data_IF_083375794584
#
_entry.id   IF_083375794584
#
_cell.length_a   1.000
_cell.length_b   1.000
_cell.length_c   1.000
_cell.angle_alpha   90.00
_cell.angle_beta   90.00
_cell.angle_gamma   90.00
#
_symmetry.space_group_name_H-M   'P 1'
#
loop_
_entity.id
_entity.type
_entity.pdbx_description
1 polymer ?
#
# COMPACT_ATOMS: atom_id res chain seq x y z
N UNK A 1 -25.47 -12.43 11.96
CA UNK A 1 -24.56 -12.62 10.90
C UNK A 1 -24.71 -13.87 9.81
N UNK A 2 -25.33 -14.78 10.17
CA UNK A 2 -26.15 -15.99 9.51
C UNK A 2 -27.22 -15.63 8.72
N UNK A 3 -27.63 -14.62 8.56
CA UNK A 3 -28.94 -13.64 7.97
C UNK A 3 -28.22 -12.70 6.49
N UNK A 4 -27.36 -12.81 6.46
CA UNK A 4 -26.99 -11.95 5.35
C UNK A 4 -27.45 -12.19 4.08
N UNK A 5 -28.43 -11.16 3.21
CA UNK A 5 -29.14 -11.66 2.26
C UNK A 5 -28.16 -11.89 0.92
N UNK A 6 -28.94 -13.00 0.84
CA UNK A 6 -28.11 -13.78 -0.60
C UNK A 6 -28.58 -13.20 -1.97
N UNK A 7 -27.81 -12.94 -2.78
CA UNK A 7 -28.55 -12.40 -4.42
C UNK A 7 -28.16 -13.67 -5.22
N UNK A 8 -28.83 -14.03 -6.04
CA UNK A 8 -28.44 -15.20 -6.85
C UNK A 8 -27.63 -14.58 -7.62
N UNK A 9 -26.05 -15.51 -7.98
CA UNK A 9 -25.01 -15.14 -8.89
C UNK A 9 -25.64 -15.14 -10.40
N UNK A 10 -25.44 -14.13 -10.81
CA UNK A 10 -25.81 -13.39 -12.11
C UNK A 10 -24.90 -13.10 -13.13
N UNK A 11 -25.03 -13.29 -14.52
CA UNK A 11 -24.04 -12.72 -15.46
C UNK A 11 -23.44 -10.80 -15.17
N UNK A 12 -24.87 -10.21 -14.81
CA UNK A 12 -24.79 -8.55 -14.51
C UNK A 12 -24.97 -8.40 -12.83
N UNK A 13 -25.00 -9.28 -11.59
CA UNK A 13 -25.55 -9.05 -10.70
C UNK A 13 -24.77 -7.95 -10.10
N UNK A 14 -23.88 -7.69 -10.44
CA UNK A 14 -23.06 -6.23 -10.08
C UNK A 14 -23.46 -5.13 -9.89
N UNK A 15 -24.89 -4.84 -11.04
CA UNK A 15 -25.51 -3.96 -11.33
C UNK A 15 -26.27 -3.38 -10.54
N UNK A 16 -26.64 -4.45 -9.50
CA UNK A 16 -27.51 -4.19 -8.25
C UNK A 16 -26.87 -3.77 -6.73
N UNK A 17 -25.19 -3.83 -6.85
CA UNK A 17 -24.52 -3.44 -5.95
C UNK A 17 -24.78 -1.91 -5.92
N UNK A 18 -24.19 -1.44 -4.48
CA UNK A 18 -23.70 -0.01 -4.41
C UNK A 18 -22.49 0.27 -4.92
N UNK A 19 -22.16 1.73 -5.37
CA UNK A 19 -21.19 2.18 -5.33
C UNK A 19 -20.27 2.35 -4.23
N UNK A 20 -20.36 2.22 -3.19
CA UNK A 20 -20.09 2.20 -1.60
C UNK A 20 -19.02 1.37 -1.47
N UNK A 21 -17.70 2.01 -0.30
CA UNK A 21 -17.14 0.75 0.27
C UNK A 21 -17.48 -0.40 0.71
N UNK A 22 -17.48 -1.55 1.29
CA UNK A 22 -17.90 -2.73 1.65
C UNK A 22 -17.16 -4.22 1.49
N UNK A 23 -17.84 -4.81 1.96
CA UNK A 23 -17.50 -6.42 1.77
C UNK A 23 -18.77 -7.27 0.79
N UNK A 24 -18.03 -7.99 0.41
CA UNK A 24 -18.35 -9.00 -0.63
C UNK A 24 -18.60 -10.18 0.18
N UNK A 25 -19.09 -11.56 -0.06
CA UNK A 25 -19.07 -12.73 0.24
C UNK A 25 -19.55 -13.53 -1.01
N UNK A 26 -18.71 -14.79 -1.41
CA UNK A 26 -19.19 -15.54 -2.61
C UNK A 26 -20.13 -16.76 -1.49
N UNK A 27 -20.86 -17.47 -2.16
CA UNK A 27 -21.30 -18.43 -1.57
C UNK A 27 -21.54 -19.91 -2.22
N UNK A 28 -22.00 -20.72 -1.75
CA UNK A 28 -21.82 -22.03 -2.63
C UNK A 28 -23.29 -22.95 -1.32
N UNK A 29 -24.31 -22.94 -2.19
CA UNK A 29 -25.87 -23.17 -1.53
C UNK A 29 -25.25 -23.46 0.42
N UNK A 30 -25.51 -21.61 0.45
CA UNK A 30 -25.02 -21.63 2.02
C UNK A 30 -23.75 -21.48 2.52
N UNK A 31 -22.69 -22.00 1.85
CA UNK A 31 -21.31 -22.38 2.73
C UNK A 31 -20.36 -21.24 2.09
N UNK A 32 -19.59 -20.46 2.64
CA UNK A 32 -19.11 -19.07 2.35
C UNK A 32 -17.89 -19.71 1.76
N UNK A 33 -17.66 -19.07 0.35
CA UNK A 33 -16.22 -19.89 -0.13
C UNK A 33 -15.53 -18.97 -0.40
N UNK A 34 -15.99 -17.30 -0.11
CA UNK A 34 -14.68 -16.31 -0.54
C UNK A 34 -15.19 -14.82 0.32
N UNK A 35 -14.65 -14.35 1.14
CA UNK A 35 -15.10 -12.84 1.44
C UNK A 35 -13.54 -11.75 1.18
N UNK A 36 -14.47 -10.58 0.60
CA UNK A 36 -13.57 -9.70 0.22
C UNK A 36 -14.35 -8.57 0.25
N UNK A 37 -13.11 -7.72 0.63
CA UNK A 37 -13.25 -5.86 0.74
C UNK A 37 -13.06 -5.39 -0.96
N UNK A 38 -14.00 -4.26 -0.96
CA UNK A 38 -14.41 -3.09 -1.63
C UNK A 38 -14.05 -1.57 -1.57
N UNK A 39 -13.55 -0.89 -2.02
CA UNK A 39 -13.68 0.54 -1.74
C UNK A 39 -15.07 1.11 -2.94
N UNK A 40 -15.45 0.13 -4.19
CA UNK A 40 -16.32 0.44 -4.43
C UNK A 40 -17.07 -0.94 -4.86
N UNK A 41 -17.72 -1.39 -4.09
CA UNK A 41 -18.79 -2.88 -4.31
C UNK A 41 -19.25 -3.08 -5.68
N UNK A 42 -19.75 -2.45 -6.12
CA UNK A 42 -20.07 -2.41 -7.85
C UNK A 42 -19.29 -2.95 -8.80
N UNK A 43 -17.56 -1.86 -8.68
CA UNK A 43 -16.93 -1.75 -9.62
C UNK A 43 -15.65 -3.00 -9.46
N UNK A 44 -15.90 -3.56 -8.09
CA UNK A 44 -15.54 -4.72 -7.30
C UNK A 44 -16.27 -6.23 -8.10
N UNK A 45 -17.43 -5.86 -7.64
CA UNK A 45 -17.98 -7.23 -8.14
C UNK A 45 -17.48 -7.33 -9.53
N UNK A 46 -17.48 -6.25 -10.58
CA UNK A 46 -17.98 -6.57 -12.04
C UNK A 46 -16.76 -6.84 -12.50
N UNK A 47 -15.62 -6.67 -11.92
CA UNK A 47 -14.49 -7.39 -12.06
C UNK A 47 -13.89 -8.90 -11.86
N UNK A 48 -15.21 -9.37 -11.57
CA UNK A 48 -15.31 -10.96 -11.66
C UNK A 48 -15.90 -11.48 -12.59
N UNK A 49 -16.36 -10.99 -13.25
CA UNK A 49 -17.04 -11.21 -14.75
C UNK A 49 -16.24 -10.43 -15.83
N UNK A 50 -15.08 -10.20 -15.72
CA UNK A 50 -14.03 -10.06 -16.95
C UNK A 50 -13.58 -11.60 -17.24
N UNK A 51 -13.43 -11.41 -18.78
CA UNK A 51 -12.82 -12.73 -19.48
C UNK A 51 -11.73 -13.56 -19.15
N UNK A 52 -10.79 -12.66 -18.56
CA UNK A 52 -9.42 -13.50 -18.45
C UNK A 52 -8.94 -13.40 -16.94
N UNK A 53 -9.96 -14.16 -16.00
CA UNK A 53 -9.94 -14.24 -15.16
C UNK A 53 -8.41 -15.60 -14.57
N UNK A 54 -7.86 -15.12 -13.14
CA UNK A 54 -7.03 -16.48 -12.98
C UNK A 54 -7.73 -17.99 -12.53
N UNK A 55 -7.18 -18.93 -13.03
CA UNK A 55 -7.51 -20.39 -12.83
C UNK A 55 -8.01 -20.31 -11.91
N UNK A 56 -8.03 -19.97 -10.51
CA UNK A 56 -8.12 -20.22 -9.31
C UNK A 56 -9.51 -19.27 -8.87
N UNK A 57 -9.37 -18.04 -9.07
CA UNK A 57 -10.53 -16.83 -8.89
C UNK A 57 -11.70 -17.60 -9.80
N UNK A 58 -11.57 -18.30 -11.31
CA UNK A 58 -12.53 -18.92 -12.40
C UNK A 58 -13.37 -20.16 -11.32
N UNK A 59 -12.43 -20.82 -10.94
CA UNK A 59 -12.79 -22.20 -9.97
C UNK A 59 -13.81 -21.53 -8.83
N UNK A 60 -13.33 -20.44 -7.98
CA UNK A 60 -14.22 -20.18 -7.09
C UNK A 60 -15.77 -19.55 -7.63
N UNK A 61 -15.52 -18.68 -8.66
CA UNK A 61 -16.59 -18.18 -8.87
C UNK A 61 -17.83 -19.14 -9.58
N UNK A 62 -17.28 -20.14 -10.51
CA UNK A 62 -17.66 -21.25 -11.09
C UNK A 62 -18.70 -22.43 -9.86
N UNK A 63 -17.72 -22.52 -8.78
CA UNK A 63 -18.73 -23.18 -7.74
C UNK A 63 -19.79 -22.22 -6.93
N UNK A 64 -19.86 -20.88 -7.42
CA UNK A 64 -20.57 -19.87 -6.58
C UNK A 64 -21.76 -19.62 -7.23
N UNK A 65 -22.68 -19.88 -6.08
CA UNK A 65 -24.58 -19.23 -6.51
C UNK A 65 -24.98 -18.22 -5.89
N UNK A 66 -24.06 -17.42 -5.09
CA UNK A 66 -24.75 -16.34 -4.32
C UNK A 66 -23.59 -15.51 -4.06
N UNK A 67 -24.27 -14.07 -4.03
CA UNK A 67 -23.57 -13.33 -3.16
C UNK A 67 -24.10 -12.48 -2.27
N UNK A 68 -23.48 -12.22 -1.60
CA UNK A 68 -23.87 -11.29 -0.23
C UNK A 68 -22.83 -9.89 0.00
N UNK A 69 -23.65 -8.31 0.30
CA UNK A 69 -22.65 -7.68 0.54
C UNK A 69 -22.90 -6.88 1.67
N UNK A 70 -22.60 -6.36 2.41
CA UNK A 70 -22.29 -5.42 3.39
C UNK A 70 -21.59 -3.73 3.18
N UNK A 71 -22.72 -2.55 2.58
CA UNK A 71 -21.76 -1.15 2.51
C UNK A 71 -21.80 -1.12 4.23
N UNK A 72 -20.41 -0.10 3.65
CA UNK A 72 -19.70 0.12 5.13
C UNK A 72 -19.50 1.82 4.43
N UNK A 73 -19.18 2.64 5.65
CA UNK A 73 -19.10 3.95 5.54
C UNK A 73 -17.27 4.66 5.18
N UNK A 74 -16.71 3.54 5.58
CA UNK A 74 -15.01 3.71 5.45
C UNK A 74 -14.19 2.51 4.64
N UNK A 75 -13.47 2.87 4.40
CA UNK A 75 -12.18 2.05 3.87
C UNK A 75 -11.49 0.92 5.30
N UNK A 76 -11.48 1.46 6.66
CA UNK A 76 -10.85 0.77 7.65
C UNK A 76 -12.34 0.05 7.93
N UNK A 77 -13.81 0.68 8.09
CA UNK A 77 -14.49 -0.45 8.17
C UNK A 77 -14.56 -1.48 7.46
N UNK A 78 -14.65 -1.33 6.46
CA UNK A 78 -14.29 -2.66 5.41
C UNK A 78 -12.91 -3.33 5.48
N UNK A 79 -11.86 -2.86 6.15
CA UNK A 79 -10.83 -3.38 6.53
C UNK A 79 -10.96 -4.67 7.80
N UNK A 80 -11.58 -3.94 8.40
CA UNK A 80 -11.77 -4.81 10.26
C UNK A 80 -12.90 -5.44 9.74
N UNK A 81 -14.08 -5.35 8.85
CA UNK A 81 -15.29 -6.18 9.02
C UNK A 81 -14.88 -7.20 7.73
N UNK A 82 -13.88 -7.41 7.31
CA UNK A 82 -13.20 -8.67 6.07
C UNK A 82 -12.44 -9.49 6.94
N UNK A 83 -11.97 -8.71 7.84
CA UNK A 83 -10.69 -9.84 9.26
C UNK A 83 -11.96 -10.23 9.75
N UNK A 84 -12.82 -9.98 10.32
CA UNK A 84 -13.20 -10.63 11.14
C UNK A 84 -14.31 -11.55 10.50
N UNK A 85 -14.93 -11.38 9.19
CA UNK A 85 -15.40 -12.44 8.64
C UNK A 85 -14.78 -13.72 8.03
N UNK A 86 -13.50 -13.05 7.21
CA UNK A 86 -12.54 -14.28 7.56
C UNK A 86 -12.56 -15.10 8.35
N UNK A 87 -11.91 -14.81 10.13
CA UNK A 87 -11.95 -15.30 10.93
C UNK A 87 -13.42 -16.31 11.27
N UNK A 88 -14.68 -15.82 11.06
CA UNK A 88 -15.63 -16.34 11.19
C UNK A 88 -15.87 -17.44 10.52
N UNK A 89 -15.65 -17.28 9.41
CA UNK A 89 -16.15 -17.90 7.83
C UNK A 89 -15.25 -19.21 7.85
N UNK A 90 -13.73 -19.00 7.97
CA UNK A 90 -12.83 -19.38 7.40
C UNK A 90 -13.08 -19.52 6.13
N UNK A 91 -13.42 -19.24 4.77
CA UNK A 91 -14.10 -19.36 3.37
C UNK A 91 -12.71 -20.22 2.95
N UNK A 92 -12.31 -21.23 2.48
CA UNK A 92 -11.75 -21.90 1.74
C UNK A 92 -10.75 -21.16 0.86
N UNK A 93 -11.36 -20.40 -0.43
CA UNK A 93 -10.55 -19.84 -1.12
C UNK A 93 -9.73 -18.56 -0.45
N UNK A 94 -10.33 -17.77 0.48
CA UNK A 94 -8.99 -16.90 1.43
C UNK A 94 -8.22 -17.26 2.26
N UNK A 95 -8.29 -18.59 2.60
CA UNK A 95 -6.92 -19.43 2.82
C UNK A 95 -6.54 -20.18 2.04
N UNK A 96 -6.54 -20.63 0.92
CA UNK A 96 -5.74 -21.19 -0.19
C UNK A 96 -5.31 -20.21 -1.09
N UNK A 97 -5.93 -18.62 -0.93
CA UNK A 97 -5.00 -17.62 -1.70
C UNK A 97 -4.44 -16.69 -1.17
N UNK A 98 -3.02 -17.31 -0.86
CA UNK A 98 -2.40 -16.59 0.44
C UNK A 98 -0.65 -16.62 -0.42
N UNK A 99 -0.04 -16.06 -1.30
CA UNK A 99 1.37 -16.17 -1.18
C UNK A 99 1.49 -16.67 0.02
N UNK A 100 3.03 -17.35 -0.34
CA UNK A 100 3.78 -18.20 1.13
C UNK A 100 3.74 -17.21 2.57
N UNK A 101 3.33 -16.28 3.16
CA UNK A 101 3.25 -15.52 3.94
C UNK A 101 2.26 -15.61 4.53
N UNK A 102 2.06 -16.14 6.20
CA UNK A 102 1.68 -16.69 7.21
C UNK A 102 0.65 -14.95 7.45
N UNK A 103 -0.50 -15.66 7.61
CA UNK A 103 -1.73 -13.89 8.02
C UNK A 103 -1.11 -13.39 9.20
N UNK A 104 -1.38 -12.21 9.50
CA UNK A 104 -0.43 -11.01 10.49
C UNK A 104 -2.00 -10.76 11.06
N UNK A 105 -2.10 -10.55 12.40
CA UNK A 105 -2.66 -10.01 13.34
C UNK A 105 -2.04 -9.15 14.25
N UNK A 106 -3.09 -8.11 14.78
CA UNK A 106 -2.80 -6.90 15.80
C UNK A 106 -2.92 -8.08 17.15
N UNK A 107 -2.22 -7.91 17.62
CA UNK A 107 -2.05 -8.71 18.84
C UNK A 107 -1.87 -7.29 20.36
N UNK A 108 -3.14 -7.37 21.43
CA UNK A 108 -2.88 -6.42 22.16
C UNK A 108 -2.53 -7.90 23.05
N UNK A 109 -1.01 -7.06 24.08
CA UNK A 109 -0.79 -7.93 25.03
C UNK A 109 -1.63 -7.63 26.84
N UNK A 110 -0.92 -8.50 27.34
CA UNK A 110 -1.89 -8.47 28.62
C UNK A 110 -1.09 -8.10 29.93
N UNK A 111 0.02 -7.46 29.28
CA UNK A 111 1.37 -6.88 30.45
C UNK A 111 0.49 -5.43 30.99
N UNK A 112 1.07 -4.92 32.33
CA UNK A 112 0.49 -3.73 33.09
C UNK A 112 0.23 -2.58 32.03
N UNK A 113 1.32 -2.55 31.32
CA UNK A 113 0.89 -1.37 30.31
C UNK A 113 0.72 -2.61 28.77
N UNK A 114 -0.32 -2.90 28.09
CA UNK A 114 -0.50 -3.27 27.53
C UNK A 114 0.18 -2.85 26.08
N UNK A 115 0.65 -3.18 25.22
CA UNK A 115 1.73 -3.39 23.89
C UNK A 115 0.93 -3.56 22.93
N UNK A 116 0.86 -2.92 21.74
CA UNK A 116 -0.23 -3.15 20.35
C UNK A 116 1.00 -3.36 19.54
N UNK A 117 0.79 -4.84 19.33
CA UNK A 117 1.96 -5.60 18.14
C UNK A 117 1.44 -6.29 16.86
N UNK A 118 2.42 -6.93 15.64
CA UNK A 118 1.88 -7.46 15.18
C UNK A 118 2.38 -9.26 14.98
N UNK A 119 1.74 -9.48 14.74
CA UNK A 119 1.94 -11.22 15.32
C UNK A 119 1.50 -12.30 14.29
N UNK A 120 2.10 -13.48 14.42
CA UNK A 120 0.92 -14.31 13.52
C UNK A 120 0.67 -15.38 14.69
N UNK A 121 -0.18 -16.69 14.09
CA UNK A 121 -0.82 -17.19 14.64
C UNK A 121 -0.39 -17.92 15.82
N UNK A 122 1.05 -19.03 15.93
CA UNK A 122 1.84 -19.29 16.55
C UNK A 122 2.07 -18.15 17.99
N UNK A 123 2.31 -16.83 17.92
CA UNK A 123 2.74 -16.10 18.78
C UNK A 123 1.61 -15.52 19.66
N UNK A 124 0.17 -15.91 19.01
CA UNK A 124 -0.73 -15.24 19.75
C UNK A 124 -1.17 -16.12 21.16
N UNK A 125 -0.96 -17.36 21.53
CA UNK A 125 -1.00 -18.31 22.86
C UNK A 125 -0.26 -17.45 23.66
N UNK A 126 0.90 -16.73 23.80
CA UNK A 126 1.42 -16.44 25.19
C UNK A 126 1.37 -14.82 25.33
N UNK A 127 0.45 -14.64 26.57
CA UNK A 127 0.53 -12.63 27.07
C UNK A 127 -0.39 -12.28 26.28
N UNK A 128 -1.61 -12.76 25.52
CA UNK A 128 -1.92 -11.83 25.05
C UNK A 128 -3.52 -10.89 24.88
N UNK A 129 -4.19 -10.52 25.59
CA UNK A 129 -5.36 -9.85 26.09
C UNK A 129 -6.50 -9.90 25.31
N UNK A 130 -5.92 -9.41 23.73
CA UNK A 130 -7.11 -9.25 22.46
C UNK A 130 -6.11 -10.01 21.54
N UNK A 131 -6.64 -10.13 20.42
CA UNK A 131 -6.28 -10.56 18.65
C UNK A 131 -7.07 -9.74 18.01
N UNK A 132 -6.89 -9.34 16.77
CA UNK A 132 -7.56 -9.08 15.62
C UNK A 132 -6.88 -9.51 14.52
N UNK A 133 -7.67 -9.85 13.51
CA UNK A 133 -7.09 -10.62 12.13
C UNK A 133 -8.17 -11.55 11.90
N UNK A 134 -7.69 -12.57 10.95
CA UNK A 134 -6.35 -12.78 10.50
C UNK A 134 -6.31 -11.12 9.11
N UNK A 135 -5.40 -10.77 9.01
CA UNK A 135 -5.35 -9.33 7.84
C UNK A 135 -4.60 -10.40 6.80
N UNK A 136 -5.20 -10.24 5.17
CA UNK A 136 -4.40 -10.67 4.46
C UNK A 136 -2.95 -10.08 3.99
N UNK A 137 -2.78 -8.84 4.57
CA UNK A 137 -1.43 -8.58 4.54
C UNK A 137 -1.02 -7.66 5.21
N UNK A 138 0.49 -7.66 5.17
CA UNK A 138 1.19 -6.26 6.50
C UNK A 138 0.75 -5.34 6.06
N UNK A 139 0.52 -4.49 4.48
CA UNK A 139 0.11 -3.27 4.52
C UNK A 139 -0.82 -3.00 5.00
N UNK A 140 -2.22 -4.06 5.00
CA UNK A 140 -2.91 -3.88 5.80
C UNK A 140 -3.34 -3.09 7.25
N UNK A 141 -2.22 -3.70 7.80
CA UNK A 141 -1.89 -4.36 9.30
C UNK A 141 -1.04 -2.53 9.26
N UNK A 142 -0.42 -2.38 8.58
CA UNK A 142 0.47 -1.25 8.95
C UNK A 142 -0.42 0.27 8.49
N UNK A 143 -1.53 -0.13 7.75
CA UNK A 143 -2.77 1.06 7.66
C UNK A 143 -3.64 1.04 8.61
N UNK A 144 -3.40 -0.04 9.29
CA UNK A 144 -4.57 0.22 10.55
C UNK A 144 -4.12 0.53 11.61
N UNK A 145 -3.22 0.47 12.10
CA UNK A 145 -1.90 0.64 13.07
C UNK A 145 -1.87 2.49 13.38
N UNK A 146 -1.19 2.70 11.60
CA UNK A 146 -0.60 4.08 11.21
C UNK A 146 -2.29 5.26 11.70
N UNK A 147 -3.22 4.81 11.17
CA UNK A 147 -4.30 5.16 11.44
C UNK A 147 -4.88 5.58 12.37
N UNK A 148 -4.99 4.56 13.45
CA UNK A 148 -5.56 4.26 14.55
C UNK A 148 -4.28 4.97 15.71
N UNK A 149 -2.90 4.98 15.75
CA UNK A 149 -1.76 5.39 16.55
C UNK A 149 -1.90 6.83 16.36
N UNK A 150 -2.60 7.63 15.27
CA UNK A 150 -2.35 9.24 15.48
C UNK A 150 -3.84 9.59 16.55
N UNK A 151 -5.23 8.64 16.68
CA UNK A 151 -6.23 9.23 17.45
C UNK A 151 -6.00 8.67 18.71
N UNK A 152 -5.76 7.46 18.88
CA UNK A 152 -5.70 6.69 20.30
C UNK A 152 -3.70 6.02 20.16
N UNK A 153 -2.74 6.98 20.58
CA UNK A 153 -1.49 6.73 20.80
C UNK A 153 -1.34 5.55 21.59
N UNK A 154 -0.45 4.81 21.46
CA UNK A 154 0.20 3.15 21.94
C UNK A 154 1.36 2.76 22.00
N UNK A 155 1.84 2.22 22.73
CA UNK A 155 3.56 1.48 22.92
C UNK A 155 3.27 0.24 21.61
N UNK A 156 4.44 0.14 21.46
CA UNK A 156 4.67 -1.33 20.82
C UNK A 156 6.33 -1.84 20.88
N UNK A 157 6.55 -1.40 22.58
CA UNK A 157 7.78 -2.38 23.11
C UNK A 157 6.85 -2.16 24.80
N UNK A 158 7.73 -3.30 25.25
CA UNK A 158 8.12 -3.49 26.83
C UNK A 158 8.71 -2.44 27.09
N UNK A 159 8.40 -2.33 28.89
CA UNK A 159 8.38 -1.22 29.50
C UNK A 159 10.09 -1.21 29.71
N UNK A 160 10.82 -0.15 29.79
CA UNK A 160 12.34 0.47 29.70
C UNK A 160 12.29 1.76 30.17
N UNK A 161 13.79 2.08 30.61
CA UNK A 161 13.98 3.20 31.18
C UNK A 161 14.07 4.59 30.65
N UNK A 162 13.94 4.62 28.94
CA UNK A 162 13.84 5.58 28.64
C UNK A 162 12.48 5.97 27.77
N UNK A 163 12.09 7.44 27.47
CA UNK A 163 10.86 7.93 26.14
C UNK A 163 11.39 6.98 25.23
N UNK A 164 10.32 6.22 24.41
CA UNK A 164 10.58 5.87 23.25
C UNK A 164 10.62 6.79 22.42
N UNK A 165 10.51 6.75 20.84
CA UNK A 165 10.72 7.78 19.64
C UNK A 165 9.35 7.84 19.51
N UNK A 166 8.55 6.90 19.79
CA UNK A 166 6.84 7.88 19.13
C UNK A 166 6.75 8.98 20.39
N UNK A 167 7.16 8.54 21.60
CA UNK A 167 6.88 8.88 22.37
C UNK A 167 7.02 10.70 22.18
N UNK A 168 8.30 11.21 21.60
CA UNK A 168 9.16 12.22 21.13
C UNK A 168 8.49 12.94 20.21
N UNK A 169 7.49 12.35 19.04
CA UNK A 169 6.47 12.95 18.21
C UNK A 169 5.15 12.99 18.35
N UNK A 170 4.74 12.55 20.17
CA UNK A 170 2.95 11.76 20.63
C UNK A 170 2.21 10.69 19.94
N UNK A 171 3.24 9.96 19.24
CA UNK A 171 2.28 8.63 19.12
C UNK A 171 2.56 7.95 19.72
N UNK A 172 3.12 7.62 21.28
CA UNK A 172 2.83 7.49 22.58
C UNK A 172 2.58 8.18 23.76
N UNK A 173 1.70 8.23 23.82
CA UNK A 173 1.42 9.51 24.77
C UNK A 173 0.35 9.07 25.53
N UNK A 174 0.14 8.78 26.75
CA UNK A 174 1.09 9.03 27.50
C UNK A 174 2.28 7.40 27.16
N UNK A 175 3.47 7.79 27.30
CA UNK A 175 4.30 6.35 27.09
C UNK A 175 4.12 5.59 28.47
N UNK A 176 4.34 4.34 28.10
CA UNK A 176 4.33 3.87 29.44
C UNK A 176 5.77 4.25 30.66
N UNK A 177 6.89 4.41 29.53
CA UNK A 177 8.26 4.74 30.25
C UNK A 177 8.13 5.63 30.85
N UNK A 178 6.93 6.97 30.47
CA UNK A 178 7.02 7.69 31.12
C UNK A 178 6.61 7.94 31.95
N UNK A 179 4.93 6.86 31.87
CA UNK A 179 4.30 7.04 33.34
C UNK A 179 4.66 6.85 34.83
N UNK A 180 6.15 5.45 34.25
CA UNK A 180 6.73 5.20 35.34
C UNK A 180 7.78 5.81 36.10
N UNK A 181 8.17 7.00 34.78
CA UNK A 181 9.47 8.09 35.76
C UNK A 181 8.26 9.79 36.16
N UNK A 182 6.85 8.89 36.34
CA UNK A 182 6.26 10.24 37.28
C UNK A 182 6.66 10.13 38.62
N UNK A 183 6.79 11.23 39.06
CA UNK A 183 7.21 10.81 40.46
C UNK A 183 5.95 11.44 41.58
N UNK A 184 5.06 11.80 40.83
CA UNK A 184 3.72 12.03 41.37
C UNK A 184 3.18 10.71 41.53
N UNK A 185 2.57 9.93 42.73
CA UNK A 185 1.33 8.98 42.42
C UNK A 185 0.29 9.10 41.93
N UNK A 186 -0.25 10.36 42.22
CA UNK A 186 -1.57 10.75 41.73
C UNK A 186 -1.33 11.15 40.17
N UNK A 187 -0.31 11.72 39.30
CA UNK A 187 -0.53 11.90 38.04
C UNK A 187 0.02 10.77 37.20
N UNK A 188 0.89 9.97 37.90
CA UNK A 188 1.24 8.39 37.30
C UNK A 188 -0.19 7.97 37.26
N UNK A 189 -0.94 8.04 38.46
CA UNK A 189 -2.45 6.90 38.30
C UNK A 189 -3.17 7.87 36.79
N UNK A 190 -3.20 8.73 36.77
CA UNK A 190 -4.04 9.63 35.53
C UNK A 190 -3.62 9.38 34.47
N UNK A 191 -2.29 9.67 34.44
CA UNK A 191 -1.61 9.20 32.89
C UNK A 191 -1.87 7.70 32.72
N UNK A 192 -1.43 6.82 33.79
CA UNK A 192 -2.02 5.43 33.32
C UNK A 192 -3.47 5.21 33.14
N UNK A 193 -4.38 6.03 33.56
CA UNK A 193 -5.32 5.34 33.02
C UNK A 193 -6.10 6.09 32.07
N UNK A 194 -5.36 7.38 31.50
CA UNK A 194 -5.43 7.96 30.25
C UNK A 194 -4.89 6.55 28.69
N UNK A 195 -3.93 6.06 29.03
CA UNK A 195 -3.28 5.20 28.31
C UNK A 195 -4.13 3.91 28.27
N UNK A 196 -5.07 3.34 29.40
CA UNK A 196 -5.97 2.73 29.24
C UNK A 196 -6.82 2.86 28.31
N UNK A 197 -7.24 4.19 28.44
CA UNK A 197 -8.46 5.13 28.27
C UNK A 197 -8.07 4.50 26.47
N UNK A 198 -6.90 4.76 25.87
CA UNK A 198 -6.64 4.36 24.44
C UNK A 198 -6.74 3.25 24.21
N UNK A 199 -6.10 2.34 24.69
CA UNK A 199 -5.88 0.79 24.31
C UNK A 199 -7.83 -0.15 24.25
N UNK A 200 -8.85 1.20 25.16
CA UNK A 200 -9.71 0.42 25.24
C UNK A 200 -10.47 0.81 24.32
N UNK A 201 -10.36 2.28 23.65
CA UNK A 201 -11.07 2.86 22.28
C UNK A 201 -10.22 2.22 20.91
N UNK A 202 -9.08 1.94 21.09
CA UNK A 202 -8.23 0.91 19.87
C UNK A 202 -9.07 -0.83 19.52
N UNK A 203 -9.30 -1.75 21.09
CA UNK A 203 -10.04 -2.43 21.34
C UNK A 203 -10.94 -2.58 20.71
N UNK A 204 -12.08 -1.49 21.18
CA UNK A 204 -13.45 -1.04 20.68
C UNK A 204 -13.69 -1.17 18.99
N UNK A 205 -12.66 0.12 18.51
CA UNK A 205 -12.94 0.37 16.98
C UNK A 205 -12.04 -0.83 16.57
N UNK A 206 -11.22 -1.71 16.75
CA UNK A 206 -10.35 -3.08 16.31
C UNK A 206 -11.55 -4.10 16.43
N UNK A 207 -12.41 -4.30 17.39
CA UNK A 207 -13.89 -4.88 17.44
C UNK A 207 -14.63 -4.66 16.31
N UNK A 208 -14.66 -3.20 15.22
CA UNK A 208 -15.60 -2.82 14.61
C UNK A 208 -16.85 -1.83 15.32
N UNK A 209 -16.82 -1.49 16.22
CA UNK A 209 -17.16 -0.21 17.27
C UNK A 209 -17.37 0.82 17.04
N UNK A 210 -17.43 1.43 15.97
CA UNK A 210 -16.59 2.30 15.36
C UNK A 210 -17.66 3.94 16.01
N UNK A 211 -18.64 3.47 15.78
CA UNK A 211 -20.21 4.69 15.91
C UNK A 211 -19.86 4.14 17.85
N UNK A 212 -19.80 3.51 18.53
CA UNK A 212 -20.12 3.54 20.03
C UNK A 212 -18.59 4.61 20.22
N UNK A 213 -17.30 4.41 20.11
CA UNK A 213 -16.12 5.29 20.12
C UNK A 213 -16.57 6.39 19.74
N UNK A 214 -16.95 7.11 18.46
CA UNK A 214 -17.61 8.34 17.92
C UNK A 214 -18.72 8.73 19.18
N UNK A 215 -19.80 7.78 19.42
CA UNK A 215 -20.27 8.49 20.62
C UNK A 215 -19.69 8.96 21.92
N UNK A 216 -19.22 8.04 22.76
CA UNK A 216 -18.50 7.95 23.64
C UNK A 216 -17.38 9.69 23.60
N UNK A 217 -16.46 9.10 22.44
CA UNK A 217 -15.56 10.49 22.57
C UNK A 217 -16.59 11.96 22.40
N UNK A 218 -17.57 12.03 21.86
CA UNK A 218 -18.47 13.26 22.15
C UNK A 218 -19.02 13.82 23.47
N UNK A 219 -19.16 12.47 24.09
CA UNK A 219 -19.53 12.44 25.19
C UNK A 219 -18.79 12.82 26.02
N UNK A 220 -17.57 12.23 26.25
CA UNK A 220 -16.55 13.13 27.24
C UNK A 220 -16.03 14.37 26.95
N UNK A 221 -16.26 14.74 25.74
CA UNK A 221 -15.67 16.24 24.83
C UNK A 221 -16.53 16.87 25.61
N UNK A 222 -17.98 17.30 25.41
CA UNK A 222 -18.84 17.86 26.38
C UNK A 222 -19.05 17.59 27.53
N UNK A 223 -18.70 16.82 28.27
CA UNK A 223 -18.35 16.84 29.41
C UNK A 223 -16.78 17.38 30.24
N UNK A 224 -15.95 17.69 29.39
CA UNK A 224 -14.74 18.05 29.57
C UNK A 224 -15.23 19.61 29.45
N UNK A 225 -15.88 19.89 28.75
CA UNK A 225 -15.86 21.64 28.62
C UNK A 225 -17.09 22.03 29.75
N UNK A 226 -18.25 21.32 29.71
CA UNK A 226 -19.03 21.53 30.87
C UNK A 226 -18.29 21.27 32.79
N UNK A 227 -16.75 21.16 32.81
CA UNK A 227 -16.29 20.88 33.71
C UNK A 227 -14.80 22.14 33.35
N UNK A 228 -15.12 22.60 32.79
CA UNK A 228 -14.02 23.48 32.32
C UNK A 228 -12.50 23.23 32.37
N UNK A 229 -12.76 21.96 31.84
CA UNK A 229 -10.70 20.93 31.34
C UNK A 229 -10.58 21.10 30.15
N UNK A 230 -10.97 22.33 29.33
CA UNK A 230 -10.48 22.47 27.75
C UNK A 230 -9.26 21.95 27.51
N UNK A 231 -8.65 21.50 28.22
CA UNK A 231 -7.16 20.72 27.58
C UNK A 231 -7.91 19.19 26.75
N UNK A 232 -8.51 18.76 27.84
CA UNK A 232 -8.94 17.59 27.85
C UNK A 232 -10.33 17.36 26.84
N UNK A 233 -10.93 18.26 26.92
CA UNK A 233 -11.87 18.51 25.38
C UNK A 233 -11.38 18.63 24.16
N UNK A 234 -10.44 19.87 23.80
CA UNK A 234 -9.37 19.60 23.17
C UNK A 234 -8.77 18.48 22.29
N UNK A 235 -8.19 17.71 23.54
CA UNK A 235 -7.62 16.40 23.23
C UNK A 235 -8.60 15.81 22.23
N UNK A 236 -10.31 15.45 23.30
CA UNK A 236 -11.56 14.60 22.29
C UNK A 236 -11.80 15.34 20.93
N UNK A 237 -11.85 16.31 21.27
CA UNK A 237 -11.99 17.42 19.81
C UNK A 237 -11.11 17.33 18.42
N UNK A 238 -10.13 17.24 19.01
CA UNK A 238 -8.85 16.40 17.67
C UNK A 238 -9.14 15.41 17.35
N UNK A 239 -8.99 14.44 18.66
CA UNK A 239 -9.18 12.73 18.39
C UNK A 239 -10.76 12.68 17.33
N UNK A 240 -11.83 13.48 17.36
CA UNK A 240 -12.99 13.09 17.06
C UNK A 240 -12.58 13.69 15.71
N UNK A 241 -12.10 14.81 14.88
CA UNK A 241 -11.36 15.59 13.36
C UNK A 241 -10.62 14.16 13.41
N UNK A 242 -9.81 13.75 13.69
CA UNK A 242 -8.78 12.52 12.79
C UNK A 242 -9.82 11.49 12.62
N UNK A 243 -10.75 11.09 13.84
CA UNK A 243 -11.04 10.28 13.14
C UNK A 243 -12.35 10.50 12.09
N UNK A 244 -13.13 11.29 12.28
CA UNK A 244 -14.16 11.76 11.02
C UNK A 244 -12.90 11.71 9.91
N UNK A 245 -11.86 12.30 9.60
CA UNK A 245 -11.05 12.17 8.60
C UNK A 245 -10.84 10.81 7.68
N UNK A 246 -10.30 9.55 9.03
CA UNK A 246 -9.85 8.27 8.36
C UNK A 246 -11.74 7.52 8.34
N UNK A 247 -12.41 8.18 8.57
CA UNK A 247 -13.88 7.69 8.38
C UNK A 247 -14.52 7.98 7.47
N UNK A 248 -14.02 9.45 6.89
CA UNK A 248 -14.26 9.85 5.62
C UNK A 248 -15.33 9.25 4.30
N UNK A 249 -15.93 9.36 3.60
CA UNK A 249 -16.08 8.63 2.23
C UNK A 249 -15.00 9.42 1.20
N UNK A 250 -13.67 8.26 0.95
CA UNK A 250 -13.22 8.71 0.38
C UNK A 250 -12.14 10.17 -0.18
N UNK A 251 -11.26 10.13 0.27
CA UNK A 251 -10.65 11.21 0.02
C UNK A 251 -9.29 10.15 -1.08
N UNK A 252 -8.72 10.96 -2.20
CA UNK A 252 -8.10 10.39 -2.90
C UNK A 252 -6.57 10.33 -2.98
N UNK A 253 -6.12 9.58 -1.66
CA UNK A 253 -4.77 9.11 -1.52
C UNK A 253 -4.60 7.67 -2.00
N UNK A 254 -4.50 7.42 -3.38
CA UNK A 254 -3.78 6.28 -3.72
C UNK A 254 -4.39 4.49 -3.26
N UNK A 255 -4.40 4.27 -4.52
CA UNK A 255 -3.83 2.62 -5.20
C UNK A 255 -3.71 1.92 -4.14
N UNK A 256 -3.87 1.88 -3.21
CA UNK A 256 -3.07 1.17 -1.79
C UNK A 256 -3.90 -0.02 -1.55
N UNK A 257 -4.77 -0.26 -1.62
CA UNK A 257 -5.83 -1.49 -0.90
C UNK A 257 -6.86 -1.86 -2.03
N UNK A 258 -6.22 -2.54 -3.43
CA UNK A 258 -7.00 -3.32 -3.83
C UNK A 258 -6.51 -4.83 -3.49
N UNK A 259 -8.03 -5.51 -2.46
CA UNK A 259 -7.44 -6.76 -2.32
C UNK A 259 -6.42 -7.82 -3.21
N UNK A 260 -5.20 -7.93 -2.20
CA UNK A 260 -4.20 -8.69 -2.91
C UNK A 260 -4.61 -9.43 -3.79
N UNK A 261 -5.35 -10.87 -4.21
CA UNK A 261 -5.47 -11.22 -5.19
C UNK A 261 -5.96 -10.44 -6.32
N UNK A 262 -7.22 -9.88 -6.35
CA UNK A 262 -7.42 -8.98 -7.34
C UNK A 262 -6.47 -7.75 -8.14
N UNK A 263 -5.28 -7.56 -7.16
CA UNK A 263 -3.92 -6.30 -7.40
C UNK A 263 -2.95 -7.44 -8.10
N UNK A 264 -2.93 -8.88 -7.62
CA UNK A 264 -2.23 -9.16 -8.40
C UNK A 264 -2.75 -9.95 -9.49
N UNK A 265 -3.86 -10.25 -9.60
CA UNK A 265 -4.78 -10.57 -11.23
C UNK A 265 -4.94 -9.39 -11.61
N UNK A 266 -4.98 -7.84 -11.23
CA UNK A 266 -5.00 -6.63 -12.28
C UNK A 266 -2.97 -6.75 -12.44
N UNK A 267 -2.42 -6.99 -11.59
CA UNK A 267 -0.80 -6.94 -12.12
C UNK A 267 -0.27 -7.65 -13.31
N UNK A 268 -1.03 -8.79 -13.15
CA UNK A 268 -0.39 -9.91 -13.78
C UNK A 268 -0.85 -9.79 -15.41
N UNK A 269 -2.53 -9.19 -15.74
CA UNK A 269 -2.54 -8.73 -16.47
C UNK A 269 -1.73 -7.06 -17.04
N UNK A 270 -1.88 -6.51 -16.37
CA UNK A 270 -0.81 -5.33 -16.87
C UNK A 270 0.64 -5.72 -17.47
N UNK A 271 1.59 -6.62 -16.44
CA UNK A 271 2.69 -7.36 -16.91
C UNK A 271 2.18 -7.85 -18.50
N UNK A 272 1.47 -9.01 -18.57
CA UNK A 272 0.84 -9.67 -19.22
C UNK A 272 0.16 -8.27 -20.30
N UNK A 273 -0.02 -7.93 -20.77
CA UNK A 273 -0.44 -6.56 -21.54
C UNK A 273 0.37 -5.75 -21.69
N UNK A 274 1.74 -5.93 -21.71
CA UNK A 274 2.87 -5.00 -21.34
C UNK A 274 3.99 -5.82 -22.62
N UNK A 275 3.37 -7.36 -21.76
CA UNK A 275 4.20 -8.29 -22.89
C UNK A 275 3.63 -8.01 -24.32
N UNK A 276 2.85 -8.41 -24.36
CA UNK A 276 2.40 -8.66 -25.71
C UNK A 276 2.57 -7.05 -26.90
N UNK A 277 2.07 -5.85 -26.07
CA UNK A 277 2.75 -4.88 -26.86
C UNK A 277 4.43 -4.93 -27.06
N UNK A 278 5.10 -5.36 -26.11
CA UNK A 278 6.79 -5.44 -26.48
C UNK A 278 6.96 -6.36 -27.47
N UNK A 279 6.60 -7.84 -27.46
CA UNK A 279 6.33 -8.65 -28.45
C UNK A 279 6.14 -8.03 -29.95
N UNK A 280 5.28 -7.68 -29.67
CA UNK A 280 4.39 -7.07 -31.24
C UNK A 280 5.67 -6.07 -31.62
N UNK A 281 6.38 -5.11 -31.05
CA UNK A 281 7.54 -4.45 -31.61
C UNK A 281 9.01 -5.06 -31.32
N UNK A 282 8.63 -6.50 -31.54
CA UNK A 282 9.81 -7.52 -31.77
C UNK A 282 11.23 -6.74 -30.03
N UNK A 283 10.82 -6.56 -29.11
CA UNK A 283 11.26 -6.77 -27.64
C UNK A 283 10.81 -8.34 -27.13
N UNK A 284 11.84 -8.91 -27.49
CA UNK A 284 12.01 -10.21 -26.96
C UNK A 284 12.01 -10.44 -25.48
N UNK A 285 11.00 -10.46 -24.90
CA UNK A 285 11.43 -10.76 -23.25
C UNK A 285 10.54 -11.95 -22.79
N UNK A 286 11.92 -12.91 -22.18
CA UNK A 286 11.47 -14.35 -21.78
C UNK A 286 10.31 -14.59 -20.38
N UNK A 287 10.93 -13.35 -19.41
CA UNK A 287 9.90 -12.92 -18.47
C UNK A 287 9.76 -11.39 -17.79
N UNK A 288 8.86 -10.61 -17.69
CA UNK A 288 8.27 -9.01 -17.05
C UNK A 288 8.26 -9.26 -15.99
N UNK A 289 8.79 -9.85 -14.51
CA UNK A 289 8.91 -9.77 -13.51
C UNK A 289 9.46 -8.62 -12.57
N UNK A 290 11.05 -7.99 -13.32
CA UNK A 290 11.54 -7.09 -12.40
C UNK A 290 11.53 -6.13 -13.42
N UNK A 291 10.88 -4.51 -13.06
CA UNK A 291 10.86 -3.82 -13.94
C UNK A 291 11.72 -2.76 -13.39
N UNK A 292 12.73 -1.70 -13.73
CA UNK A 292 13.29 -0.77 -13.21
C UNK A 292 13.14 0.37 -14.08
N UNK A 293 11.61 1.57 -13.47
CA UNK A 293 12.25 2.80 -14.04
C UNK A 293 13.29 3.87 -13.46
N UNK A 294 13.50 4.78 -14.39
CA UNK A 294 14.52 5.53 -14.44
C UNK A 294 13.71 7.22 -14.36
N UNK A 295 14.05 8.14 -13.61
CA UNK A 295 13.75 9.37 -13.56
C UNK A 295 15.31 9.92 -13.73
N UNK A 296 14.88 10.92 -14.33
CA UNK A 296 16.36 11.29 -14.77
C UNK A 296 15.98 13.03 -15.16
N UNK A 297 14.66 13.97 -14.57
CA UNK A 297 14.82 14.86 -15.07
C UNK A 297 15.87 15.54 -14.02
N UNK A 298 16.45 15.35 -13.37
CA UNK A 298 17.29 16.13 -12.13
C UNK A 298 18.61 16.03 -12.71
N UNK A 299 19.22 15.81 -13.99
CA UNK A 299 20.41 16.10 -14.20
C UNK A 299 21.59 17.47 -14.08
N UNK A 300 20.65 18.80 -14.59
CA UNK A 300 20.86 19.83 -14.39
C UNK A 300 20.96 20.49 -12.83
N UNK A 301 21.82 21.30 -12.61
CA UNK A 301 22.45 21.63 -11.31
C UNK A 301 23.72 21.46 -10.50
N UNK A 302 24.09 21.92 -9.47
CA UNK A 302 25.07 21.56 -8.46
C UNK A 302 24.94 20.37 -8.29
N UNK A 303 23.97 19.32 -8.30
CA UNK A 303 23.64 18.30 -7.30
C UNK A 303 23.17 17.57 -8.31
N UNK A 304 23.63 17.08 -9.54
CA UNK A 304 23.26 15.96 -10.37
C UNK A 304 23.07 14.66 -10.24
N UNK A 305 21.85 14.27 -10.54
CA UNK A 305 20.92 12.78 -9.56
C UNK A 305 20.35 12.12 -10.06
N UNK A 306 20.24 10.77 -10.23
CA UNK A 306 19.51 10.00 -11.10
C UNK A 306 18.54 9.13 -10.09
N UNK A 307 17.42 8.94 -10.46
CA UNK A 307 16.46 8.03 -9.35
C UNK A 307 15.85 6.78 -9.38
N UNK A 308 16.27 5.73 -9.53
CA UNK A 308 16.18 4.55 -9.45
C UNK A 308 14.86 3.96 -8.68
N UNK A 309 13.05 3.06 -9.46
CA UNK A 309 12.72 2.56 -8.60
C UNK A 309 12.28 1.12 -9.30
N UNK A 310 12.05 0.39 -8.40
CA UNK A 310 11.83 -1.18 -9.29
C UNK A 310 10.50 -1.50 -8.79
N UNK A 311 9.91 -2.87 -9.48
CA UNK A 311 8.98 -3.09 -9.82
C UNK A 311 8.93 -4.91 -9.46
N UNK A 312 8.74 -5.38 -8.63
CA UNK A 312 8.37 -6.84 -8.87
C UNK A 312 7.25 -7.70 -8.83
N UNK A 313 6.96 -8.12 -10.17
CA UNK A 313 5.67 -8.48 -10.67
C UNK A 313 4.50 -7.42 -10.50
N UNK A 314 4.65 -6.51 -10.58
CA UNK A 314 4.00 -5.57 -11.40
C UNK A 314 3.47 -4.83 -9.81
N UNK A 315 4.25 -5.04 -8.90
CA UNK A 315 4.40 -4.28 -7.12
C UNK A 315 5.84 -3.43 -7.22
N UNK A 316 5.15 -2.15 -6.74
CA UNK A 316 6.83 -1.17 -6.36
C UNK A 316 7.24 -2.30 -5.41
N UNK A 317 8.68 -2.33 -5.25
CA UNK A 317 9.78 -2.56 -4.04
C UNK A 317 10.54 -1.94 -3.85
N UNK A 318 10.46 -0.84 -2.74
CA UNK A 318 11.27 0.59 -1.92
C UNK A 318 12.29 -0.43 -1.64
N UNK A 319 12.70 -1.32 -0.96
CA UNK A 319 14.06 -1.67 -0.94
C UNK A 319 14.83 -1.95 -1.47
N UNK A 320 14.78 -1.89 -2.59
CA UNK A 320 15.16 -1.67 -4.18
C UNK A 320 15.79 -0.25 -4.89
N UNK A 321 15.21 -0.01 -4.48
CA UNK A 321 14.86 1.86 -4.63
C UNK A 321 16.65 2.29 -4.66
N UNK A 322 17.17 3.51 -6.04
CA UNK A 322 18.47 3.87 -5.65
C UNK A 322 18.42 4.78 -6.11
N UNK A 323 19.43 6.05 -5.53
CA UNK A 323 20.10 7.31 -5.99
C UNK A 323 20.88 7.28 -6.75
N UNK A 324 21.50 7.56 -7.59
CA UNK A 324 22.92 7.54 -8.63
C UNK A 324 23.26 9.11 -8.42
N UNK A 325 24.15 9.46 -7.28
CA UNK A 325 25.26 10.47 -7.41
C UNK A 325 26.09 10.95 -8.38
N UNK A 326 26.09 12.08 -9.70
CA UNK A 326 26.71 11.97 -10.77
C UNK A 326 27.75 12.74 -10.12
N UNK A 327 28.96 12.01 -10.36
CA UNK A 327 30.40 12.23 -10.06
C UNK A 327 31.42 13.15 -10.89
N UNK A 328 31.21 12.81 -12.14
CA UNK A 328 31.84 13.13 -13.56
C UNK A 328 30.75 14.04 -14.02
N UNK A 329 30.30 14.80 -14.09
CA UNK A 329 29.61 16.31 -14.83
C UNK A 329 30.58 16.89 -14.91
N UNK A 330 31.60 16.95 -16.49
CA UNK A 330 31.96 18.36 -16.84
C UNK A 330 30.43 19.02 -17.17
N UNK A 331 30.78 20.36 -16.48
CA UNK A 331 29.65 21.09 -17.01
C UNK A 331 29.05 21.06 -18.49
N UNK A 332 27.64 20.43 -18.52
CA UNK A 332 27.16 20.77 -19.93
C UNK A 332 27.01 19.36 -20.70
N UNK A 333 27.17 18.57 -20.11
CA UNK A 333 27.02 17.31 -21.08
C UNK A 333 26.02 15.94 -19.75
N UNK A 334 25.10 16.36 -20.14
CA UNK A 334 23.47 15.15 -20.13
C UNK A 334 23.65 13.80 -20.71
N UNK A 335 24.58 13.77 -21.77
CA UNK A 335 24.84 12.18 -22.17
C UNK A 335 25.79 11.40 -21.73
N UNK A 336 26.47 12.19 -21.06
CA UNK A 336 28.05 11.82 -20.18
C UNK A 336 27.39 11.05 -18.76
N UNK A 337 26.61 12.29 -17.68
CA UNK A 337 25.48 12.06 -17.03
C UNK A 337 25.14 10.11 -16.95
N UNK A 338 24.11 10.40 -17.80
CA UNK A 338 23.24 9.00 -18.14
C UNK A 338 24.53 7.63 -18.48
N UNK A 339 25.00 7.98 -19.13
CA UNK A 339 26.01 7.14 -19.74
C UNK A 339 26.85 6.31 -18.13
N UNK A 340 27.04 7.46 -16.87
CA UNK A 340 27.56 7.35 -15.75
C UNK A 340 26.71 5.87 -14.86
N UNK A 341 25.81 6.57 -14.99
CA UNK A 341 24.16 5.88 -14.38
C UNK A 341 24.26 4.32 -14.80
N UNK A 342 23.93 4.25 -16.56
CA UNK A 342 23.86 3.12 -16.92
C UNK A 342 24.90 2.11 -16.42
N UNK A 343 26.11 2.84 -16.74
CA UNK A 343 27.30 1.49 -16.38
C UNK A 343 27.88 1.61 -15.57
N UNK A 344 27.25 2.25 -14.23
CA UNK A 344 27.33 2.09 -12.89
C UNK A 344 26.35 0.93 -12.52
N UNK A 345 25.06 0.98 -13.07
CA UNK A 345 24.17 -0.13 -13.36
C UNK A 345 25.01 -1.38 -13.73
N UNK A 346 25.22 -1.31 -14.59
CA UNK A 346 26.12 -2.83 -15.33
C UNK A 346 26.90 -3.60 -14.28
N UNK A 347 27.34 -2.75 -13.29
CA UNK A 347 27.98 -3.81 -12.39
C UNK A 347 27.34 -3.90 -10.94
N UNK A 348 26.44 -3.64 -10.85
CA UNK A 348 25.47 -4.45 -9.92
C UNK A 348 24.36 -5.33 -10.69
N UNK A 349 24.32 -5.78 -11.80
CA UNK A 349 23.25 -6.57 -12.24
C UNK A 349 23.76 -8.10 -11.44
N UNK A 350 25.08 -8.70 -11.23
CA UNK A 350 24.81 -9.43 -10.34
C UNK A 350 24.25 -9.65 -8.79
N UNK A 351 24.73 -8.49 -7.99
CA UNK A 351 24.35 -7.92 -6.67
C UNK A 351 23.15 -7.85 -6.19
N UNK A 352 22.30 -6.86 -7.15
CA UNK A 352 21.14 -6.60 -7.03
C UNK A 352 20.21 -6.93 -7.68
N UNK A 353 20.65 -7.90 -8.74
CA UNK A 353 19.57 -8.47 -9.58
C UNK A 353 19.50 -8.25 -11.16
N UNK A 354 19.21 -8.94 -12.17
CA UNK A 354 19.03 -8.08 -13.78
C UNK A 354 17.80 -8.20 -14.00
N UNK A 355 17.57 -6.69 -14.28
CA UNK A 355 15.65 -6.49 -14.51
C UNK A 355 15.59 -7.22 -16.13
N UNK A 356 14.55 -7.39 -16.05
CA UNK A 356 13.56 -8.12 -17.63
C UNK A 356 13.21 -6.75 -18.09
N UNK A 357 13.10 -5.30 -17.87
CA UNK A 357 12.74 -4.91 -18.74
C UNK A 357 13.39 -3.12 -17.90
N UNK A 358 13.75 -2.42 -18.37
CA UNK A 358 14.42 -1.13 -18.30
C UNK A 358 13.48 -0.28 -18.93
N UNK A 359 12.97 0.83 -17.93
CA UNK A 359 11.96 1.79 -18.81
C UNK A 359 12.99 3.41 -18.09
N UNK A 360 12.76 4.18 -19.33
CA UNK A 360 13.71 5.49 -18.98
C UNK A 360 11.87 6.44 -19.19
N UNK A 361 12.48 7.42 -17.92
CA UNK A 361 11.18 8.62 -18.03
C UNK A 361 11.94 9.86 -18.70
N UNK A 362 11.92 9.42 -20.17
CA UNK A 362 12.83 10.35 -21.16
C UNK A 362 12.39 10.01 -22.31
N UNK A 363 12.79 11.30 -23.29
CA UNK A 363 13.15 10.72 -24.60
C UNK A 363 13.98 10.07 -25.40
N UNK A 364 13.68 9.57 -26.47
CA UNK A 364 14.15 9.03 -27.82
C UNK A 364 16.21 9.24 -27.27
N UNK A 365 16.65 10.42 -26.99
CA UNK A 365 18.23 10.27 -26.47
C UNK A 365 18.54 9.91 -25.64
N UNK A 366 17.92 9.68 -24.11
CA UNK A 366 17.85 9.15 -23.26
C UNK A 366 17.82 7.61 -23.25
N UNK A 367 16.81 7.62 -23.90
CA UNK A 367 16.72 6.05 -24.21
C UNK A 367 17.61 5.33 -24.87
N UNK A 368 18.02 5.91 -25.47
CA UNK A 368 19.22 5.69 -27.21
C UNK A 368 20.84 5.17 -25.72
N UNK A 369 20.90 5.80 -25.18
CA UNK A 369 22.02 5.73 -24.10
C UNK A 369 22.11 4.47 -23.21
N UNK A 370 20.82 4.60 -22.31
CA UNK A 370 20.86 2.90 -21.74
C UNK A 370 20.64 1.79 -22.54
N UNK A 371 19.90 1.68 -23.49
CA UNK A 371 19.58 0.79 -24.83
C UNK A 371 21.03 0.31 -25.31
N UNK A 372 22.13 1.54 -25.96
CA UNK A 372 23.09 0.86 -26.09
C UNK A 372 24.62 0.32 -25.35
N UNK A 373 24.06 0.72 -24.29
CA UNK A 373 24.56 0.08 -23.00
C UNK A 373 24.16 -1.29 -22.25
N UNK A 374 23.19 -1.24 -22.67
CA UNK A 374 22.02 -2.75 -22.03
C UNK A 374 22.27 -3.95 -23.29
N UNK A 375 22.45 -3.56 -24.01
CA UNK A 375 22.89 -4.25 -24.87
C UNK A 375 23.15 -5.75 -25.49
N UNK A 376 24.84 -5.17 -24.93
CA UNK A 376 25.14 -6.79 -24.34
C UNK A 376 25.06 -7.80 -23.59
N UNK A 377 24.19 -7.38 -22.56
CA UNK A 377 23.64 -7.87 -21.56
C UNK A 377 21.75 -8.55 -21.95
N UNK A 378 21.87 -8.20 -23.10
CA UNK A 378 20.11 -8.50 -23.23
C UNK A 378 19.08 -7.80 -23.03
N UNK A 379 19.41 -6.47 -22.23
CA UNK A 379 18.25 -6.20 -21.33
C UNK A 379 17.44 -4.86 -22.50
N UNK A 380 16.01 -5.33 -22.45
CA UNK A 380 15.31 -4.48 -23.09
C UNK A 380 14.77 -3.08 -22.62
N UNK A 381 15.08 -2.05 -23.03
CA UNK A 381 14.75 -0.55 -23.00
C UNK A 381 13.60 0.44 -23.66
N UNK A 382 12.80 0.72 -22.87
CA UNK A 382 11.67 1.44 -23.23
C UNK A 382 11.91 3.16 -22.64
N UNK A 383 11.53 3.77 -23.46
CA UNK A 383 11.03 5.44 -23.12
C UNK A 383 9.61 5.49 -22.73
N UNK A 384 9.51 6.74 -21.86
CA UNK A 384 8.14 7.41 -21.28
C UNK A 384 7.85 8.54 -21.80
N UNK A 385 7.51 9.00 -22.86
CA UNK A 385 7.33 10.29 -22.96
C UNK A 385 6.15 11.11 -22.53
N UNK A 386 7.22 12.48 -22.22
CA UNK A 386 6.22 13.35 -21.30
C UNK A 386 4.75 14.02 -21.68
N UNK A 387 4.82 14.04 -23.10
CA UNK A 387 4.03 14.96 -23.58
C UNK A 387 2.39 14.24 -23.80
N UNK A 388 2.72 13.11 -24.17
CA UNK A 388 1.34 12.32 -24.67
C UNK A 388 1.07 10.86 -24.05
N UNK A 389 1.30 10.72 -23.12
CA UNK A 389 1.49 9.42 -22.34
C UNK A 389 2.02 8.10 -22.95
N UNK A 390 2.88 8.65 -24.04
CA UNK A 390 3.60 7.30 -25.26
C UNK A 390 4.66 6.59 -24.31
N UNK A 391 4.89 5.45 -24.91
CA UNK A 391 5.89 4.75 -25.11
C UNK A 391 6.75 4.90 -25.99
N UNK A 392 7.98 4.99 -25.92
CA UNK A 392 8.94 5.33 -26.91
C UNK A 392 9.39 3.55 -27.54
N UNK A 393 9.90 3.15 -28.24
CA UNK A 393 10.05 1.65 -28.05
C UNK A 393 11.28 1.88 -29.62
N UNK A 394 12.49 1.40 -29.11
CA UNK A 394 13.57 1.18 -30.02
C UNK A 394 13.38 -0.35 -31.15
N UNK A 395 13.35 0.51 -32.48
CA UNK A 395 12.84 -0.77 -33.30
C UNK A 395 14.45 -1.54 -33.58
N UNK A 396 14.64 -2.87 -33.94
CA UNK A 396 15.23 -4.08 -34.00
C UNK A 396 15.93 -3.68 -35.24
N UNK A 397 15.15 -3.12 -36.24
CA UNK A 397 15.24 -3.86 -37.91
C UNK A 397 16.44 -2.84 -38.76
N UNK A 398 16.62 -1.99 -37.86
CA UNK A 398 17.58 -1.10 -38.82
C UNK A 398 18.87 -0.62 -37.19
N UNK A 399 20.21 -0.23 -37.34
CA UNK A 399 21.09 0.31 -36.83
C UNK A 399 21.32 1.54 -37.07
N UNK A 400 20.33 1.89 -37.10
CA UNK A 400 19.71 3.61 -37.18
C UNK A 400 18.52 3.84 -35.88
N UNK A 401 18.76 4.69 -34.95
CA UNK A 401 18.05 5.56 -33.87
C UNK A 401 17.19 5.36 -33.73
N UNK A 402 16.46 5.16 -34.27
CA UNK A 402 14.28 5.06 -35.23
C UNK A 402 13.67 3.88 -34.33
N UNK A 403 12.78 5.21 -33.91
CA UNK A 403 11.55 4.81 -32.32
C UNK A 403 10.16 4.51 -32.99
N UNK A 404 9.53 3.47 -32.54
CA UNK A 404 8.03 3.74 -32.31
C UNK A 404 7.61 4.69 -31.33
N UNK A 405 6.86 5.35 -31.47
CA UNK A 405 6.02 6.24 -30.51
C UNK A 405 4.40 5.89 -30.82
N UNK A 406 4.41 4.63 -29.09
CA UNK A 406 2.99 4.14 -29.30
C UNK A 406 2.08 5.11 -27.95
N UNK A 407 1.17 5.56 -28.36
CA UNK A 407 -0.25 6.29 -27.73
C UNK A 407 -0.61 5.65 -26.47
N UNK A 408 -0.62 5.47 -26.04
CA UNK A 408 -1.48 4.53 -24.89
C UNK A 408 -2.98 5.10 -24.29
N UNK A 409 -3.87 4.31 -24.78
CA UNK A 409 -4.99 4.50 -24.61
C UNK A 409 -5.32 3.86 -22.95
N UNK A 410 -6.67 4.42 -22.66
CA UNK A 410 -6.96 3.81 -21.14
C UNK A 410 -7.26 2.44 -20.55
N UNK A 411 -5.79 1.93 -19.78
CA UNK A 411 -6.25 0.40 -19.57
C UNK A 411 -5.18 -0.33 -18.70
N UNK A 412 -4.72 -1.51 -18.80
CA UNK A 412 -3.75 -1.89 -18.26
C UNK A 412 -2.35 -1.44 -18.26
N UNK A 413 -2.01 -1.51 -19.83
CA UNK A 413 -0.71 -1.04 -19.87
C UNK A 413 -0.17 0.55 -19.30
N UNK A 414 -1.50 1.51 -19.87
CA UNK A 414 -1.38 2.95 -19.46
C UNK A 414 -1.09 3.00 -17.59
N UNK A 415 -2.14 1.93 -16.99
CA UNK A 415 -2.15 1.98 -15.58
C UNK A 415 -0.90 1.74 -14.58
N UNK A 416 -0.03 0.69 -15.50
CA UNK A 416 1.59 0.34 -15.00
C UNK A 416 2.63 1.07 -15.66
N UNK A 417 2.11 1.72 -16.39
CA UNK A 417 3.12 3.04 -17.03
C UNK A 417 3.55 4.42 -16.08
N UNK A 418 2.13 4.41 -15.72
CA UNK A 418 1.68 5.72 -15.10
C UNK A 418 2.07 5.29 -13.82
N UNK A 419 1.91 3.98 -13.13
CA UNK A 419 2.98 4.01 -11.51
C UNK A 419 3.87 4.24 -11.63
N UNK A 420 4.59 3.43 -12.94
CA UNK A 420 6.36 3.48 -12.82
C UNK A 420 6.63 4.83 -13.26
N UNK A 421 6.29 5.84 -13.81
CA UNK A 421 6.75 7.06 -13.83
C UNK A 421 6.68 7.61 -12.32
N UNK A 422 5.21 7.88 -12.02
CA UNK A 422 4.71 8.59 -10.52
C UNK A 422 5.29 8.06 -9.99
N UNK A 423 5.84 6.68 -9.87
CA UNK A 423 6.95 6.07 -8.58
C UNK A 423 8.20 7.06 -8.74
N UNK A 424 8.44 7.38 -10.07
CA UNK A 424 9.63 7.20 -10.15
C UNK A 424 9.89 8.89 -9.53
N UNK A 425 9.35 9.46 -10.08
CA UNK A 425 8.74 11.30 -10.20
C UNK A 425 9.00 11.49 -8.82
N UNK A 426 8.31 10.61 -7.80
CA UNK A 426 7.85 10.61 -6.44
C UNK A 426 8.99 10.93 -5.97
N UNK A 427 9.76 9.86 -6.15
CA UNK A 427 11.12 9.10 -5.46
C UNK A 427 12.32 10.30 -5.70
N UNK A 428 12.40 10.80 -7.02
CA UNK A 428 13.16 11.77 -7.26
C UNK A 428 12.90 13.03 -6.42
N UNK A 429 11.81 13.70 -6.11
CA UNK A 429 11.46 15.00 -5.74
C UNK A 429 11.71 14.83 -4.14
N UNK A 430 11.75 13.36 -3.80
CA UNK A 430 11.25 13.38 -2.03
C UNK A 430 13.26 13.49 -2.00
N UNK A 431 13.87 12.85 -2.52
CA UNK A 431 15.58 13.35 -2.57
C UNK A 431 16.27 14.98 -3.19
N UNK A 432 15.32 15.69 -3.88
CA UNK A 432 15.60 17.24 -4.31
C UNK A 432 15.46 17.82 -2.91
N UNK A 433 14.06 17.52 -2.45
CA UNK A 433 13.40 17.84 -0.91
C UNK A 433 14.51 18.03 0.27
N UNK A 434 15.41 16.25 0.44
CA UNK A 434 16.09 16.29 1.18
C UNK A 434 17.45 17.22 1.35
N UNK A 435 17.77 16.94 -0.29
CA UNK A 435 19.62 17.88 -0.94
C UNK A 435 19.13 19.57 -0.35
N UNK A 436 18.04 20.02 -0.51
CA UNK A 436 17.51 21.62 -0.19
C UNK A 436 17.76 21.43 1.04
N UNK A 437 16.97 20.99 1.81
CA UNK A 437 16.64 20.59 2.97
C UNK A 437 18.01 21.28 4.08
N UNK A 438 19.00 20.35 3.14
CA UNK A 438 20.77 20.13 3.88
C UNK A 438 22.05 21.10 3.33
N UNK A 439 21.45 22.13 2.38
CA UNK A 439 22.00 23.34 1.77
C UNK A 439 21.54 24.52 2.69
N UNK A 440 20.12 24.40 3.30
CA UNK A 440 19.67 25.57 4.25
C UNK A 440 20.02 25.41 5.71
N UNK A 441 20.95 24.56 5.72
CA UNK A 441 21.07 23.79 7.36
C UNK A 441 22.45 24.26 7.27
#
# INVERSE_FOLDING_TARGET
MKNLRKIKLEARVYKRLPQEPGIYVFWRKGTPLYVGKAINLRNRVSSYFAADLLPKTSRMLASANFISYIPVTSELEALLLEARMVKLFKPHYNSALKDDKSPLYIKITDDYYPAVLTARVDQLKKGTKASYGPFPSSNNVRFVLKSLRRIFPFAEHKLGKRKCIYAHIGLCNPCPNEIENEKSPKEKKALRRRYLANIRYLKEVLSGKVERVKKDLRKNMKRASFLENYEEALGYREAINKFAYITQPITDVGEFLKNPNLAEDIRGKELQSLKVLLEKNAIQSSKLSRIECYDIAHLAGTNPTASMVTFINGAKDPSLYRHFRIRRAKAFDDISALSEVAKRRINYLKSWGKPDLIVVDGGKGQVSIFRNTFEKEGIPVIGISKRREALVIPKKKYATNTFVEIILEPGHILSLISRLRDEAHRFARRYHHKLVSKTLS
#
